data_IF_029734663272
#
_entry.id   IF_029734663272
#
_cell.length_a   1.000
_cell.length_b   1.000
_cell.length_c   1.000
_cell.angle_alpha   90.00
_cell.angle_beta   90.00
_cell.angle_gamma   90.00
#
_symmetry.space_group_name_H-M   'P 1'
#
loop_
_entity.id
_entity.type
_entity.pdbx_description
1 polymer ?
#
# COMPACT_ATOMS: atom_id res chain seq x y z
N UNK A 1 -62.38 -12.10 -38.05
CA UNK A 1 -62.62 -10.70 -38.17
C UNK A 1 -61.70 -9.96 -36.72
N UNK A 2 -62.49 -10.83 -35.64
CA UNK A 2 -61.80 -10.42 -34.39
C UNK A 2 -59.91 -10.30 -34.08
N UNK A 3 -59.87 -11.43 -34.75
CA UNK A 3 -57.96 -11.66 -34.15
C UNK A 3 -56.70 -10.30 -35.11
N UNK A 4 -57.48 -10.43 -36.28
CA UNK A 4 -56.89 -8.77 -36.79
C UNK A 4 -56.87 -7.62 -36.29
N UNK A 5 -58.18 -7.22 -35.64
CA UNK A 5 -58.41 -6.14 -34.78
C UNK A 5 -57.50 -6.18 -33.81
N UNK A 6 -57.67 -7.40 -32.68
CA UNK A 6 -56.53 -7.18 -31.86
C UNK A 6 -55.12 -6.99 -32.25
N UNK A 7 -54.28 -7.66 -32.90
CA UNK A 7 -53.39 -7.71 -33.46
C UNK A 7 -53.30 -6.32 -33.93
N UNK A 8 -53.75 -5.53 -34.55
CA UNK A 8 -53.52 -3.97 -35.30
C UNK A 8 -53.81 -3.12 -34.16
N UNK A 9 -54.63 -3.40 -32.94
CA UNK A 9 -54.80 -2.18 -31.04
C UNK A 9 -53.34 -2.40 -30.71
N UNK A 10 -52.79 -3.82 -30.98
CA UNK A 10 -51.54 -4.09 -30.30
C UNK A 10 -50.19 -3.79 -30.41
N UNK A 11 -49.89 -3.79 -32.26
CA UNK A 11 -49.27 -3.32 -32.80
C UNK A 11 -49.09 -1.61 -33.23
N UNK A 12 -50.39 -0.78 -33.02
CA UNK A 12 -50.31 0.47 -32.31
C UNK A 12 -50.04 0.85 -31.16
N UNK A 13 -50.46 -0.22 -30.32
CA UNK A 13 -49.79 0.32 -28.86
C UNK A 13 -48.36 0.15 -28.65
N UNK A 14 -47.74 -0.94 -28.80
CA UNK A 14 -46.29 -1.06 -28.96
C UNK A 14 -45.69 0.15 -30.03
N UNK A 15 -45.92 0.23 -31.28
CA UNK A 15 -45.57 2.00 -31.96
C UNK A 15 -46.02 2.96 -31.19
N UNK A 16 -46.60 3.12 -29.93
CA UNK A 16 -46.91 4.47 -29.50
C UNK A 16 -45.90 4.09 -28.62
N UNK A 17 -46.31 3.22 -27.36
CA UNK A 17 -44.54 2.55 -26.40
C UNK A 17 -43.28 3.27 -27.12
N UNK A 18 -42.91 2.60 -28.02
CA UNK A 18 -41.56 2.58 -28.83
C UNK A 18 -41.34 4.23 -29.11
N UNK A 19 -42.57 4.89 -29.52
CA UNK A 19 -42.37 6.42 -29.59
C UNK A 19 -42.15 6.90 -28.55
N UNK A 20 -43.07 6.65 -27.30
CA UNK A 20 -42.82 7.59 -26.09
C UNK A 20 -41.86 7.11 -25.12
N UNK A 21 -40.77 6.51 -25.51
CA UNK A 21 -39.67 5.58 -25.02
C UNK A 21 -38.52 5.92 -25.67
N UNK A 22 -39.07 6.02 -27.32
CA UNK A 22 -37.61 6.92 -28.03
C UNK A 22 -37.40 8.71 -27.53
N UNK A 23 -38.70 9.07 -27.19
CA UNK A 23 -38.73 10.58 -26.88
C UNK A 23 -38.53 10.42 -25.78
N UNK A 24 -38.60 9.62 -24.44
CA UNK A 24 -37.81 9.72 -23.06
C UNK A 24 -35.97 9.53 -22.90
N UNK A 25 -36.05 8.63 -23.77
CA UNK A 25 -34.50 8.28 -24.52
C UNK A 25 -33.47 9.47 -24.73
N UNK A 26 -34.28 10.33 -26.12
CA UNK A 26 -33.88 11.32 -26.25
C UNK A 26 -34.01 12.66 -25.46
N UNK A 27 -34.84 12.76 -24.77
CA UNK A 27 -34.51 13.92 -23.38
C UNK A 27 -33.05 13.49 -22.26
N UNK A 28 -33.51 11.92 -22.32
CA UNK A 28 -32.59 11.47 -21.34
C UNK A 28 -31.06 12.03 -21.79
N UNK A 29 -30.90 11.55 -22.98
CA UNK A 29 -29.65 11.84 -23.86
C UNK A 29 -29.14 12.93 -23.43
N UNK A 30 -29.75 14.07 -23.99
CA UNK A 30 -29.72 15.44 -23.64
C UNK A 30 -29.34 15.77 -22.72
N UNK A 31 -30.27 15.58 -21.44
CA UNK A 31 -29.43 15.82 -19.81
C UNK A 31 -28.28 15.30 -19.65
N UNK A 32 -28.25 14.27 -19.70
CA UNK A 32 -26.14 13.38 -19.87
C UNK A 32 -25.54 14.53 -20.79
N UNK A 33 -25.77 14.44 -21.59
CA UNK A 33 -24.91 15.59 -22.45
C UNK A 33 -24.76 17.04 -21.70
N UNK A 34 -25.87 17.31 -21.42
CA UNK A 34 -26.05 18.92 -20.85
C UNK A 34 -24.83 18.84 -19.20
N UNK A 35 -24.97 17.73 -18.65
CA UNK A 35 -24.47 17.70 -17.74
C UNK A 35 -23.21 17.19 -17.61
N UNK A 36 -22.71 16.42 -18.50
CA UNK A 36 -21.16 16.33 -19.06
C UNK A 36 -20.50 17.33 -19.36
N UNK A 37 -21.44 18.04 -20.35
CA UNK A 37 -20.73 19.36 -20.74
C UNK A 37 -19.97 20.68 -19.41
N UNK A 38 -21.26 20.19 -18.69
CA UNK A 38 -21.27 21.18 -17.88
C UNK A 38 -19.94 21.26 -16.66
N UNK A 39 -19.87 19.56 -16.55
CA UNK A 39 -18.55 19.35 -15.73
C UNK A 39 -17.48 19.36 -16.14
N UNK A 40 -17.17 18.97 -17.63
CA UNK A 40 -16.17 19.29 -18.31
C UNK A 40 -15.47 20.96 -18.42
N UNK A 41 -16.75 21.82 -18.46
CA UNK A 41 -15.87 22.80 -18.18
C UNK A 41 -15.91 23.68 -16.58
N UNK A 42 -16.20 23.14 -15.84
CA UNK A 42 -15.90 23.22 -14.23
C UNK A 42 -14.60 22.18 -14.34
N UNK A 43 -14.20 21.35 -14.42
CA UNK A 43 -13.29 20.73 -14.93
C UNK A 43 -11.93 21.55 -15.33
N UNK A 44 -12.06 21.61 -16.61
CA UNK A 44 -11.42 22.78 -17.25
C UNK A 44 -11.18 24.25 -16.34
N UNK A 45 -12.05 24.60 -15.79
CA UNK A 45 -11.77 25.81 -15.25
C UNK A 45 -10.78 25.51 -14.11
N UNK A 46 -11.26 24.73 -13.27
CA UNK A 46 -10.62 24.46 -12.27
C UNK A 46 -8.90 23.92 -12.12
N UNK A 47 -9.18 22.91 -13.45
CA UNK A 47 -7.23 22.75 -13.91
C UNK A 47 -6.89 24.29 -13.82
N UNK A 48 -7.37 25.20 -14.76
CA UNK A 48 -6.43 26.62 -15.15
C UNK A 48 -6.06 26.95 -13.62
N UNK A 49 -6.92 26.76 -12.82
CA UNK A 49 -6.38 27.23 -11.26
C UNK A 49 -5.75 26.76 -10.39
N UNK A 50 -5.19 25.42 -11.11
CA UNK A 50 -4.80 24.72 -10.34
C UNK A 50 -3.22 24.98 -10.11
N UNK A 51 -2.55 25.67 -10.74
CA UNK A 51 -1.09 26.08 -11.10
C UNK A 51 0.07 25.01 -11.42
N UNK A 52 -0.44 23.85 -11.31
CA UNK A 52 0.61 23.00 -11.84
C UNK A 52 0.27 22.45 -13.24
N UNK A 53 1.52 22.13 -13.57
CA UNK A 53 1.37 21.34 -15.54
C UNK A 53 0.83 20.58 -15.88
N UNK A 54 0.07 20.52 -17.12
CA UNK A 54 -0.83 19.07 -16.91
C UNK A 54 0.10 18.01 -17.37
N UNK A 55 1.20 18.26 -17.31
CA UNK A 55 2.30 17.22 -18.01
C UNK A 55 2.97 16.37 -16.50
N UNK A 56 2.50 17.24 -15.59
CA UNK A 56 3.25 16.97 -13.90
C UNK A 56 2.06 15.95 -13.49
N UNK A 57 0.80 16.49 -13.55
CA UNK A 57 -0.56 16.09 -13.44
C UNK A 57 -0.83 14.03 -13.47
N UNK A 58 -0.16 14.33 -15.03
CA UNK A 58 -0.33 12.79 -15.76
C UNK A 58 0.79 11.72 -15.35
N UNK A 59 1.97 12.62 -15.21
CA UNK A 59 3.26 11.91 -14.67
C UNK A 59 2.47 11.31 -12.79
N UNK A 60 2.54 12.23 -12.23
CA UNK A 60 1.60 11.83 -10.93
C UNK A 60 0.94 10.73 -10.82
N UNK A 61 -0.58 11.10 -12.07
CA UNK A 61 -1.33 10.00 -11.76
C UNK A 61 -0.94 8.79 -12.55
N UNK A 62 -0.02 8.48 -13.10
CA UNK A 62 0.61 7.53 -13.78
C UNK A 62 1.52 6.55 -12.63
N UNK A 63 2.25 7.70 -12.20
CA UNK A 63 3.31 7.29 -10.43
C UNK A 63 2.00 6.20 -9.88
N UNK A 64 0.88 7.03 -9.31
CA UNK A 64 -0.23 6.35 -8.76
C UNK A 64 -0.64 5.06 -9.10
N UNK A 65 -1.22 4.98 -10.21
CA UNK A 65 -1.70 3.88 -10.37
C UNK A 65 -0.41 2.77 -11.04
N UNK A 66 0.91 3.36 -11.07
CA UNK A 66 1.66 2.06 -11.11
C UNK A 66 2.00 1.64 -9.22
N UNK A 67 1.55 2.78 -9.01
CA UNK A 67 1.93 1.96 -6.98
C UNK A 67 0.96 1.10 -6.80
N UNK A 68 -0.57 1.89 -7.02
CA UNK A 68 -1.93 1.33 -6.12
C UNK A 68 -2.25 -0.86 -7.18
N UNK A 69 -1.84 -0.31 -8.24
CA UNK A 69 -1.97 -1.29 -9.16
C UNK A 69 -0.90 -2.67 -9.45
N UNK A 70 -0.09 -2.40 -8.37
CA UNK A 70 1.49 -3.43 -8.22
C UNK A 70 0.16 -4.97 -7.86
N UNK A 71 0.91 -5.73 -8.88
CA UNK A 71 0.05 -6.99 -8.29
C UNK A 71 0.34 -7.29 -7.07
N UNK A 72 -0.85 -7.66 -6.29
CA UNK A 72 -0.32 -8.28 -4.87
C UNK A 72 0.41 -9.67 -4.63
N UNK A 73 1.59 -9.84 -3.94
CA UNK A 73 2.09 -10.86 -4.00
C UNK A 73 1.48 -11.92 -4.28
N UNK A 74 1.70 -12.79 -5.07
CA UNK A 74 1.28 -14.03 -5.35
C UNK A 74 1.89 -15.16 -4.95
N UNK A 75 1.62 -16.12 -4.67
CA UNK A 75 1.64 -17.47 -4.05
C UNK A 75 2.22 -18.16 -5.68
N UNK A 76 3.34 -18.45 -6.12
CA UNK A 76 3.77 -19.19 -7.28
C UNK A 76 4.22 -20.41 -6.81
N UNK A 77 4.17 -21.51 -7.89
CA UNK A 77 4.31 -22.76 -7.40
C UNK A 77 5.86 -22.68 -7.67
N UNK A 78 6.07 -21.73 -8.38
CA UNK A 78 7.89 -21.74 -8.99
C UNK A 78 8.66 -20.76 -8.14
N UNK A 79 7.95 -20.51 -6.62
CA UNK A 79 8.60 -19.75 -5.90
C UNK A 79 9.97 -20.08 -5.30
N UNK A 80 10.10 -21.70 -5.51
CA UNK A 80 11.32 -22.41 -5.14
C UNK A 80 12.41 -22.09 -5.83
N UNK A 81 12.11 -22.15 -7.48
CA UNK A 81 12.86 -21.82 -8.62
C UNK A 81 13.00 -20.36 -8.27
N UNK A 82 12.46 -19.64 -8.20
CA UNK A 82 12.38 -17.99 -8.40
C UNK A 82 13.65 -17.97 -7.42
N UNK A 83 13.56 -18.25 -5.90
CA UNK A 83 14.30 -18.07 -4.34
C UNK A 83 15.70 -18.63 -5.41
N UNK A 84 15.80 -19.54 -5.80
CA UNK A 84 16.50 -20.52 -6.27
C UNK A 84 17.97 -19.46 -7.28
N UNK A 85 16.81 -19.03 -8.55
CA UNK A 85 17.63 -17.98 -9.30
C UNK A 85 17.97 -16.59 -8.58
N UNK A 86 17.63 -16.15 -7.55
CA UNK A 86 18.02 -15.12 -6.83
C UNK A 86 19.00 -15.74 -6.22
N UNK A 87 19.35 -16.78 -5.39
CA UNK A 87 20.67 -17.15 -4.72
C UNK A 87 21.42 -17.52 -5.49
N UNK A 88 20.95 -18.00 -6.81
CA UNK A 88 22.08 -18.34 -7.88
C UNK A 88 22.51 -17.29 -8.58
N UNK A 89 21.76 -15.97 -8.83
CA UNK A 89 22.11 -14.70 -8.83
C UNK A 89 22.98 -13.74 -7.66
N UNK A 90 22.67 -14.04 -6.62
CA UNK A 90 23.45 -13.61 -5.69
C UNK A 90 24.88 -14.24 -5.32
N UNK A 91 25.01 -15.79 -5.61
CA UNK A 91 26.04 -16.07 -6.07
C UNK A 91 27.37 -15.91 -6.60
N UNK A 92 26.37 -15.47 -8.38
CA UNK A 92 27.33 -14.75 -9.31
C UNK A 92 27.68 -12.95 -8.78
N UNK A 93 27.04 -13.06 -8.24
CA UNK A 93 27.52 -11.47 -7.25
C UNK A 93 28.44 -11.39 -6.37
N UNK A 94 28.16 -12.36 -5.64
CA UNK A 94 29.24 -12.76 -4.68
C UNK A 94 31.05 -13.42 -5.67
N UNK A 95 30.58 -13.95 -6.17
CA UNK A 95 31.82 -14.29 -7.19
C UNK A 95 32.62 -13.00 -7.87
N UNK A 96 31.64 -12.09 -8.21
CA UNK A 96 31.72 -10.97 -9.39
C UNK A 96 32.46 -9.75 -8.01
N UNK A 97 31.81 -10.07 -6.95
CA UNK A 97 32.59 -9.03 -5.65
C UNK A 97 33.95 -9.82 -5.24
N UNK A 98 33.85 -10.86 -5.07
CA UNK A 98 35.24 -11.68 -5.16
C UNK A 98 36.14 -11.11 -5.96
N UNK A 99 35.77 -10.78 -7.33
CA UNK A 99 36.51 -10.60 -8.50
C UNK A 99 36.77 -9.16 -7.71
N UNK A 100 36.16 -8.49 -7.94
CA UNK A 100 36.61 -6.86 -7.67
C UNK A 100 37.37 -7.31 -6.01
N UNK A 101 37.21 -7.47 -5.03
CA UNK A 101 38.10 -7.55 -3.66
C UNK A 101 39.57 -7.98 -4.28
N UNK A 102 39.36 -9.46 -5.21
CA UNK A 102 40.90 -9.59 -5.77
C UNK A 102 41.66 -8.19 -6.79
N UNK A 103 40.92 -7.81 -7.17
CA UNK A 103 41.41 -6.29 -8.12
C UNK A 103 41.91 -5.72 -7.43
N UNK A 104 41.04 -5.12 -6.37
CA UNK A 104 41.19 -4.12 -5.78
C UNK A 104 42.60 -4.55 -4.53
N UNK A 105 42.73 -5.92 -4.16
CA UNK A 105 44.05 -6.40 -3.68
C UNK A 105 45.17 -5.92 -4.27
N UNK A 106 44.91 -6.52 -5.62
CA UNK A 106 46.10 -5.93 -6.77
C UNK A 106 46.67 -4.96 -6.45
N UNK A 107 45.68 -3.93 -7.00
CA UNK A 107 45.29 -2.00 -6.98
C UNK A 107 46.47 -1.77 -5.39
N UNK A 108 45.82 -2.50 -4.04
CA UNK A 108 46.34 -2.41 -2.77
C UNK A 108 47.57 -2.55 -2.89
N UNK A 109 48.37 -3.65 -3.90
CA UNK A 109 49.72 -4.08 -3.57
C UNK A 109 50.33 -3.25 -4.58
N UNK A 110 49.75 -3.05 -5.33
CA UNK A 110 50.43 -1.80 -6.58
C UNK A 110 50.48 -0.51 -6.06
N UNK A 111 50.26 -0.06 -4.59
CA UNK A 111 49.91 1.11 -4.29
C UNK A 111 49.10 2.43 -4.84
N UNK A 112 48.11 2.00 -5.82
CA UNK A 112 47.52 2.95 -6.55
C UNK A 112 45.94 3.20 -5.94
N UNK A 113 45.15 3.11 -4.83
CA UNK A 113 44.14 2.87 -3.99
C UNK A 113 44.48 4.82 -3.37
N UNK A 114 43.34 5.76 -4.02
CA UNK A 114 43.26 7.22 -3.59
C UNK A 114 42.01 6.99 -2.40
N UNK A 115 41.64 5.76 -1.99
CA UNK A 115 40.23 5.65 -1.08
C UNK A 115 40.25 5.16 0.58
N UNK A 116 41.14 4.23 -0.14
CA UNK A 116 41.42 3.31 1.50
C UNK A 116 40.73 3.87 2.90
N UNK A 117 41.43 5.29 3.13
CA UNK A 117 40.72 5.86 4.33
C UNK A 117 39.22 6.21 4.58
N UNK A 118 38.48 6.53 2.94
CA UNK A 118 37.24 6.68 3.38
C UNK A 118 36.38 4.83 2.98
N UNK A 119 36.61 3.85 2.76
CA UNK A 119 36.24 2.91 3.36
C UNK A 119 36.49 2.21 4.47
N UNK A 120 37.85 2.52 5.06
CA UNK A 120 38.12 2.23 6.34
C UNK A 120 37.16 3.02 7.38
N UNK A 121 36.95 4.71 7.26
CA UNK A 121 36.06 5.62 7.99
C UNK A 121 34.42 4.72 7.70
N UNK A 122 33.95 4.52 6.54
CA UNK A 122 32.79 4.05 6.74
C UNK A 122 32.72 2.53 7.27
N UNK A 123 33.77 1.87 7.58
CA UNK A 123 33.60 0.43 8.31
C UNK A 123 33.83 0.93 9.82
N UNK A 124 34.19 1.67 10.07
CA UNK A 124 34.32 2.14 11.13
C UNK A 124 32.92 2.74 12.02
N UNK A 125 32.25 3.45 10.94
CA UNK A 125 31.28 4.27 11.42
C UNK A 125 29.83 3.37 11.32
N UNK A 126 29.98 2.02 10.67
CA UNK A 126 29.31 1.05 10.76
C UNK A 126 29.49 0.20 12.04
N UNK A 127 30.58 -0.12 12.15
CA UNK A 127 31.05 -1.09 13.61
C UNK A 127 30.31 -0.19 14.62
N UNK A 128 30.64 1.07 14.93
CA UNK A 128 30.00 2.18 15.69
C UNK A 128 28.53 2.42 15.91
N UNK A 129 27.72 2.26 14.50
CA UNK A 129 26.40 2.19 14.76
C UNK A 129 25.86 0.63 15.10
N UNK A 130 26.60 -0.36 14.57
CA UNK A 130 25.96 -1.80 15.01
C UNK A 130 26.69 -2.07 16.88
N UNK A 131 27.42 -1.54 17.27
CA UNK A 131 27.34 -1.12 18.78
C UNK A 131 26.39 -0.19 19.41
N UNK A 132 25.74 0.38 18.50
CA UNK A 132 25.06 1.16 18.97
C UNK A 132 23.51 0.53 19.91
N UNK A 133 23.97 0.62 21.07
CA UNK A 133 22.10 0.07 21.44
C UNK A 133 20.85 0.49 21.46
N UNK A 134 20.74 1.75 21.46
CA UNK A 134 19.61 2.69 21.24
C UNK A 134 19.17 1.89 19.54
N UNK A 135 20.37 1.84 18.42
CA UNK A 135 19.48 1.79 17.09
C UNK A 135 19.38 0.16 17.26
N UNK A 136 20.07 -1.03 17.60
CA UNK A 136 19.78 -1.92 17.66
C UNK A 136 18.45 -2.43 18.76
N UNK A 137 18.12 -1.54 20.03
CA UNK A 137 16.23 -1.99 20.07
C UNK A 137 15.52 -0.90 19.44
N UNK A 138 15.76 0.01 18.54
CA UNK A 138 14.54 0.82 17.38
C UNK A 138 15.01 -0.57 16.41
N UNK A 139 15.94 -1.32 16.00
CA UNK A 139 15.09 -2.15 15.06
C UNK A 139 14.58 -3.28 15.26
N UNK A 140 15.14 -3.72 16.63
CA UNK A 140 14.24 -4.80 17.28
C UNK A 140 12.76 -4.94 17.73
N UNK A 141 12.51 -3.40 18.07
CA UNK A 141 11.07 -2.77 18.03
C UNK A 141 10.79 -2.64 16.49
N UNK A 142 11.09 -2.10 15.47
CA UNK A 142 10.47 -2.05 14.40
C UNK A 142 10.24 -3.43 13.75
N UNK A 143 11.04 -4.85 13.74
CA UNK A 143 10.90 -6.05 13.65
C UNK A 143 9.95 -6.41 14.17
N UNK A 144 9.58 -5.75 15.51
CA UNK A 144 8.46 -6.96 16.44
C UNK A 144 6.55 -6.40 15.81
N UNK A 145 7.07 -4.68 15.53
CA UNK A 145 5.72 -4.15 14.93
C UNK A 145 5.55 -4.70 13.62
N UNK A 146 6.60 -4.52 12.64
CA UNK A 146 6.39 -5.47 11.16
C UNK A 146 5.38 -6.67 11.26
N UNK A 147 6.16 -7.49 12.92
CA UNK A 147 5.43 -8.94 12.54
C UNK A 147 3.94 -8.60 13.32
N UNK A 148 4.02 -8.20 14.50
CA UNK A 148 2.16 -7.74 14.81
C UNK A 148 1.69 -7.23 13.70
N UNK A 149 2.05 -6.47 12.91
CA UNK A 149 1.03 -5.69 11.67
C UNK A 149 0.60 -6.82 11.11
N UNK A 150 1.41 -7.64 10.51
CA UNK A 150 1.38 -9.34 9.56
C UNK A 150 0.48 -10.20 10.27
N UNK A 151 0.78 -10.07 11.06
CA UNK A 151 -0.49 -11.06 12.29
C UNK A 151 -1.85 -10.48 12.44
N UNK A 152 -1.94 -9.53 12.58
CA UNK A 152 -3.14 -8.60 13.01
C UNK A 152 -3.82 -8.79 10.61
N UNK A 153 -3.43 -8.69 9.84
CA UNK A 153 -3.48 -8.73 8.71
C UNK A 153 -3.84 -9.98 8.49
N UNK A 154 -2.91 -10.70 8.69
CA UNK A 154 -3.27 -12.47 8.35
C UNK A 154 -4.83 -12.74 9.18
N UNK A 155 -4.49 -12.62 10.44
CA UNK A 155 -5.99 -12.47 10.99
C UNK A 155 -7.16 -12.11 10.53
N UNK A 156 -7.29 -10.78 10.06
CA UNK A 156 -7.91 -10.21 9.21
C UNK A 156 -8.81 -11.41 8.15
N UNK A 157 -7.69 -11.45 7.25
CA UNK A 157 -7.96 -12.50 6.21
C UNK A 157 -8.72 -13.60 6.71
N UNK A 158 -8.06 -14.07 7.53
CA UNK A 158 -8.18 -15.63 7.90
C UNK A 158 -10.09 -15.39 8.30
N UNK A 159 -10.74 -14.46 9.23
CA UNK A 159 -11.46 -14.36 9.65
C UNK A 159 -12.78 -13.49 8.71
N UNK A 160 -12.44 -13.06 7.75
CA UNK A 160 -13.20 -12.61 6.60
C UNK A 160 -13.26 -13.48 5.43
N UNK A 161 -12.56 -14.65 5.48
CA UNK A 161 -12.44 -16.26 4.63
C UNK A 161 -13.65 -17.50 5.54
N UNK A 162 -13.28 -17.63 6.94
CA UNK A 162 -14.48 -17.89 7.41
C UNK A 162 -15.79 -17.57 7.15
N UNK A 163 -16.02 -16.22 7.10
CA UNK A 163 -17.71 -15.20 7.51
C UNK A 163 -18.13 -15.75 5.80
N UNK A 164 -17.11 -15.70 4.28
CA UNK A 164 -17.31 -15.96 3.71
C UNK A 164 -17.98 -17.72 3.20
N UNK A 165 -17.18 -18.25 3.93
CA UNK A 165 -17.67 -19.95 4.25
C UNK A 165 -19.08 -20.23 4.74
N UNK A 166 -19.38 -19.27 5.68
CA UNK A 166 -20.54 -19.38 6.58
C UNK A 166 -21.41 -18.95 5.70
N UNK A 167 -21.33 -18.03 5.09
CA UNK A 167 -22.14 -17.39 4.27
C UNK A 167 -22.88 -18.50 3.00
N UNK A 168 -21.77 -18.96 2.43
CA UNK A 168 -22.28 -19.67 1.38
C UNK A 168 -22.48 -21.32 1.45
N UNK A 169 -22.02 -21.94 3.07
CA UNK A 169 -22.63 -23.46 3.29
C UNK A 169 -23.70 -22.75 4.74
N UNK A 170 -25.08 -23.14 4.50
CA UNK A 170 -26.05 -23.32 5.83
C UNK A 170 -25.67 -24.18 6.84
N UNK A 171 -24.96 -25.09 6.30
CA UNK A 171 -24.25 -26.58 7.41
C UNK A 171 -23.23 -26.50 7.76
N UNK A 172 -22.23 -25.95 7.93
CA UNK A 172 -20.88 -26.02 7.94
C UNK A 172 -20.44 -25.70 9.26
N UNK A 173 -21.01 -25.21 10.20
CA UNK A 173 -21.05 -25.07 11.52
C UNK A 173 -20.06 -24.78 12.33
N UNK A 174 -19.63 -26.66 12.18
CA UNK A 174 -18.57 -27.08 12.85
C UNK A 174 -16.97 -26.77 12.06
N UNK A 175 -17.02 -26.96 11.18
CA UNK A 175 -15.83 -26.12 10.24
C UNK A 175 -15.35 -24.81 10.59
N UNK A 176 -16.20 -23.89 10.56
CA UNK A 176 -16.18 -22.74 11.27
C UNK A 176 -16.16 -22.37 12.69
N UNK A 177 -16.51 -23.47 13.34
CA UNK A 177 -16.05 -23.64 14.96
C UNK A 177 -14.55 -23.60 15.23
N UNK A 178 -14.29 -24.87 14.38
CA UNK A 178 -12.86 -25.38 14.54
C UNK A 178 -11.74 -24.14 14.26
N UNK A 179 -12.35 -23.60 12.73
CA UNK A 179 -11.42 -22.20 12.25
C UNK A 179 -11.59 -21.05 13.40
N UNK A 180 -12.82 -20.76 13.79
CA UNK A 180 -12.75 -19.63 15.01
C UNK A 180 -12.00 -19.95 16.31
N UNK A 181 -11.64 -21.39 16.87
CA UNK A 181 -10.97 -21.81 17.88
C UNK A 181 -9.51 -21.73 17.63
N UNK A 182 -8.72 -22.34 16.30
CA UNK A 182 -7.72 -22.14 15.90
C UNK A 182 -7.56 -20.79 15.60
N UNK A 183 -7.82 -19.48 15.31
CA UNK A 183 -7.61 -18.30 15.26
C UNK A 183 -7.88 -17.59 16.85
N UNK A 184 -8.86 -17.89 17.61
CA UNK A 184 -8.22 -17.61 19.56
C UNK A 184 -7.35 -18.07 19.68
N UNK A 185 -7.04 -19.64 19.37
CA UNK A 185 -5.50 -20.03 20.12
C UNK A 185 -3.90 -19.23 19.80
N UNK A 186 -4.17 -18.42 19.02
CA UNK A 186 -3.13 -17.83 18.34
C UNK A 186 -3.06 -16.03 18.89
N UNK A 187 -4.22 -15.95 19.17
CA UNK A 187 -4.27 -14.09 19.99
C UNK A 187 -3.16 -14.37 20.93
N UNK A 188 -3.36 -15.38 22.09
CA UNK A 188 -2.37 -14.88 23.27
C UNK A 188 -0.89 -15.16 22.79
N UNK A 189 -0.65 -15.18 21.62
CA UNK A 189 0.90 -15.06 20.82
C UNK A 189 1.30 -13.71 20.18
N UNK A 190 -0.50 -13.10 19.93
CA UNK A 190 -0.20 -11.68 19.44
C UNK A 190 -0.05 -10.92 20.72
N UNK A 191 -0.63 -10.66 21.61
CA UNK A 191 -0.72 -10.34 22.85
C UNK A 191 0.97 -10.40 23.36
N UNK A 192 1.55 -11.54 23.53
CA UNK A 192 3.35 -11.81 23.71
C UNK A 192 4.11 -10.91 22.91
N UNK A 193 3.74 -10.49 21.71
CA UNK A 193 4.29 -9.76 20.59
C UNK A 193 4.26 -8.10 20.89
N UNK A 194 2.91 -7.93 21.61
CA UNK A 194 2.69 -6.35 21.69
C UNK A 194 3.46 -6.45 23.15
N UNK A 195 3.68 -7.07 23.92
CA UNK A 195 4.02 -7.23 25.41
C UNK A 195 5.67 -7.07 25.65
N UNK A 196 5.99 -7.54 24.55
CA UNK A 196 7.82 -7.44 24.12
C UNK A 196 7.65 -6.10 23.39
N UNK A 197 6.95 -6.07 22.55
CA UNK A 197 7.52 -4.66 21.63
C UNK A 197 7.22 -3.34 22.73
N UNK A 198 6.05 -3.20 23.51
CA UNK A 198 6.28 -2.09 24.42
C UNK A 198 7.18 -2.12 25.18
N UNK A 199 7.43 -3.40 25.76
CA UNK A 199 8.94 -3.43 26.89
C UNK A 199 10.04 -2.47 26.08
N UNK A 200 10.23 -2.96 24.56
CA UNK A 200 11.30 -2.29 24.00
C UNK A 200 11.19 -0.97 24.03
N UNK A 201 10.19 -0.10 23.85
CA UNK A 201 9.24 1.35 23.59
C UNK A 201 9.74 1.43 24.81
N UNK A 202 9.61 0.99 26.11
CA UNK A 202 10.18 1.65 27.79
C UNK A 202 11.56 1.63 27.89
N UNK A 203 12.75 0.80 27.27
CA UNK A 203 13.98 0.49 26.83
C UNK A 203 14.17 1.77 26.21
N UNK A 204 13.60 2.09 25.04
CA UNK A 204 13.65 3.15 24.47
C UNK A 204 13.59 5.06 24.94
N UNK A 205 12.79 4.51 25.44
CA UNK A 205 12.34 6.05 26.58
C UNK A 205 13.51 6.31 27.83
N UNK A 206 13.57 5.47 28.49
CA UNK A 206 14.88 4.94 29.28
C UNK A 206 16.07 5.71 28.63
N UNK A 207 16.76 4.99 27.31
CA UNK A 207 17.69 5.36 26.42
C UNK A 207 17.60 7.03 26.68
N UNK A 208 16.88 7.50 25.82
CA UNK A 208 16.34 8.67 25.93
C UNK A 208 16.41 9.50 26.84
N UNK A 209 15.88 9.35 27.70
CA UNK A 209 16.10 9.76 29.12
C UNK A 209 17.60 10.12 29.74
N UNK A 210 18.24 8.67 29.59
CA UNK A 210 19.62 9.17 29.76
C UNK A 210 20.49 9.10 28.70
N UNK A 211 20.10 10.23 28.10
CA UNK A 211 20.60 11.35 26.49
C UNK A 211 21.31 9.91 25.76
N UNK A 212 21.79 8.58 25.80
CA UNK A 212 22.38 8.18 25.11
C UNK A 212 21.14 7.48 24.08
N UNK A 213 20.60 8.17 23.46
CA UNK A 213 20.07 8.29 21.93
C UNK A 213 19.86 9.80 21.24
N UNK A 214 19.81 9.09 19.92
CA UNK A 214 20.29 10.14 18.91
C UNK A 214 19.64 11.70 19.29
N UNK A 215 20.14 12.64 18.79
CA UNK A 215 19.60 14.00 18.87
C UNK A 215 18.13 14.15 18.23
N UNK A 216 17.33 14.60 19.13
CA UNK A 216 15.43 14.48 18.74
C UNK A 216 14.81 13.16 18.41
N UNK A 217 15.77 11.93 19.13
CA UNK A 217 14.75 10.94 19.32
C UNK A 217 13.39 10.83 19.88
N UNK A 218 12.53 10.69 19.27
CA UNK A 218 11.25 10.21 19.76
C UNK A 218 10.93 9.08 20.18
N UNK A 219 9.87 8.67 21.46
CA UNK A 219 9.70 7.91 21.59
C UNK A 219 8.55 7.22 20.69
N UNK A 220 8.69 5.60 20.36
CA UNK A 220 7.71 5.14 19.63
C UNK A 220 6.22 4.86 20.42
N UNK A 221 5.12 4.90 19.65
CA UNK A 221 4.12 5.44 20.22
C UNK A 221 3.72 3.40 20.66
N UNK A 222 2.95 3.61 21.58
CA UNK A 222 3.09 1.98 22.64
C UNK A 222 1.39 2.14 21.69
N UNK A 223 1.36 0.46 21.37
CA UNK A 223 0.30 -0.61 21.42
C UNK A 223 -0.40 -0.77 22.38
N UNK A 224 -1.88 -0.52 22.66
CA UNK A 224 -2.12 -0.85 23.51
C UNK A 224 -3.09 -2.53 23.44
N UNK A 225 -3.23 -3.15 24.35
CA UNK A 225 -4.09 -4.63 24.34
C UNK A 225 -5.47 -4.47 24.27
N UNK A 226 -6.05 -3.55 24.99
CA UNK A 226 -6.84 -3.22 24.37
C UNK A 226 -7.59 -3.11 23.46
N UNK A 227 -8.75 -3.38 22.74
CA UNK A 227 -9.14 -2.87 21.30
C UNK A 227 -8.19 -3.49 20.28
N UNK A 228 -6.76 -4.40 20.62
CA UNK A 228 -6.41 -5.09 19.35
C UNK A 228 -6.73 -5.85 18.49
N UNK A 229 -7.70 -5.85 18.48
CA UNK A 229 -8.36 -6.55 17.17
C UNK A 229 -9.64 -5.99 16.18
N UNK A 230 -9.85 -4.99 17.16
CA UNK A 230 -10.97 -3.79 16.22
C UNK A 230 -9.96 -2.76 15.47
N UNK A 231 -9.27 -2.88 15.24
CA UNK A 231 -7.93 -1.91 14.65
C UNK A 231 -8.72 -1.19 13.43
N UNK A 232 -8.89 -0.05 13.07
CA UNK A 232 -9.31 0.59 11.98
C UNK A 232 -7.70 1.35 11.31
N UNK A 233 -7.93 1.66 9.82
CA UNK A 233 -7.23 2.04 9.09
C UNK A 233 -5.83 3.35 9.61
N UNK A 234 -7.13 3.89 10.66
CA UNK A 234 -6.31 5.21 11.21
C UNK A 234 -5.37 5.08 12.21
N UNK A 235 -5.22 3.59 13.00
CA UNK A 235 -4.67 3.35 14.22
C UNK A 235 -3.01 3.34 14.36
N UNK A 236 -2.45 3.99 15.47
CA UNK A 236 -0.90 4.76 15.26
C UNK A 236 -0.02 3.00 15.27
N UNK A 237 -0.79 1.92 14.81
CA UNK A 237 0.06 0.83 14.98
C UNK A 237 0.50 0.72 13.25
N UNK A 238 -0.05 1.64 12.65
CA UNK A 238 0.39 1.70 11.04
C UNK A 238 1.50 2.41 10.96
N UNK A 239 1.81 3.65 11.80
CA UNK A 239 2.64 4.41 11.72
C UNK A 239 4.07 3.95 12.30
N UNK A 240 5.12 4.08 11.62
CA UNK A 240 6.57 3.86 11.89
C UNK A 240 7.31 4.94 13.00
N UNK A 241 7.15 6.16 13.54
CA UNK A 241 7.43 7.00 14.32
C UNK A 241 8.07 6.48 15.40
N UNK A 242 9.17 6.95 15.28
CA UNK A 242 10.27 6.87 16.11
C UNK A 242 10.94 5.37 15.50
N UNK A 243 10.92 4.76 14.97
CA UNK A 243 10.94 3.35 14.55
C UNK A 243 12.02 3.29 12.94
N UNK A 244 11.57 4.38 12.23
CA UNK A 244 11.95 4.50 10.99
C UNK A 244 12.29 6.10 10.15
N UNK A 245 13.67 6.05 10.13
CA UNK A 245 14.25 7.69 9.19
C UNK A 245 13.98 7.25 7.57
N UNK A 246 12.70 7.14 7.81
CA UNK A 246 12.28 6.73 5.94
C UNK A 246 12.34 8.62 5.60
N UNK A 247 13.12 9.22 5.82
CA UNK A 247 13.03 10.48 4.62
C UNK A 247 12.87 10.34 3.50
N UNK A 248 11.70 10.08 3.03
CA UNK A 248 11.40 9.90 1.96
C UNK A 248 10.13 10.65 1.50
N UNK A 249 10.23 11.85 1.05
CA UNK A 249 9.40 12.87 0.77
C UNK A 249 8.15 12.19 -0.12
N UNK A 250 7.03 11.95 0.79
CA UNK A 250 6.00 11.49 -0.04
C UNK A 250 5.69 11.95 -1.23
N UNK A 251 5.23 11.49 -2.31
CA UNK A 251 4.67 11.54 -3.80
C UNK A 251 4.06 12.52 -3.60
N UNK A 252 3.91 13.73 -4.76
CA UNK A 252 3.27 14.72 -4.74
C UNK A 252 1.60 14.40 -4.59
N UNK A 253 1.26 13.45 -5.44
CA UNK A 253 0.12 12.65 -5.70
C UNK A 253 -0.61 12.52 -4.36
N UNK A 254 -0.10 12.29 -2.84
CA UNK A 254 -0.36 11.75 -2.18
C UNK A 254 -0.05 12.91 -1.16
N UNK A 255 0.84 13.62 -0.64
CA UNK A 255 1.16 14.89 0.52
C UNK A 255 0.77 16.32 -0.13
N UNK A 256 0.33 16.12 -1.92
CA UNK A 256 0.64 17.89 -2.34
C UNK A 256 -1.48 17.88 -2.67
N UNK A 257 -2.07 19.08 -1.89
CA UNK A 257 -3.45 18.64 -2.28
C UNK A 257 -3.50 19.10 -3.54
N UNK A 258 -3.01 20.24 -3.85
CA UNK A 258 -3.45 21.21 -5.55
C UNK A 258 -2.93 19.68 -6.37
N UNK A 259 -2.02 19.03 -6.32
CA UNK A 259 -1.56 18.42 -7.15
C UNK A 259 -2.88 16.98 -7.20
N UNK A 260 -3.65 16.44 -5.83
CA UNK A 260 -4.72 15.39 -5.94
C UNK A 260 -6.01 16.30 -6.60
N UNK A 261 -5.95 17.90 -5.81
CA UNK A 261 -7.27 18.34 -6.57
C UNK A 261 -6.94 18.76 -8.23
N UNK A 262 -5.72 18.80 -8.78
CA UNK A 262 -5.16 18.38 -10.45
C UNK A 262 -5.68 17.52 -11.12
N UNK A 263 -4.98 15.91 -10.39
CA UNK A 263 -5.76 15.06 -10.81
C UNK A 263 -6.99 14.76 -11.08
N UNK A 264 -7.45 15.12 -9.88
CA UNK A 264 -9.38 14.82 -10.09
C UNK A 264 -10.15 15.58 -11.17
N UNK A 265 -9.34 16.73 -11.41
CA UNK A 265 -9.87 17.72 -12.42
C UNK A 265 -9.56 17.06 -13.96
N UNK A 266 -8.02 17.01 -13.92
CA UNK A 266 -7.85 16.13 -14.92
C UNK A 266 -8.45 14.84 -15.53
N UNK A 267 -8.79 13.67 -14.78
CA UNK A 267 -9.89 12.68 -15.13
C UNK A 267 -11.21 12.90 -15.44
N UNK A 268 -11.78 13.93 -14.80
CA UNK A 268 -13.13 14.53 -14.85
C UNK A 268 -13.30 15.30 -16.15
N UNK A 269 -12.16 15.27 -16.68
CA UNK A 269 -11.84 16.18 -18.17
C UNK A 269 -12.03 15.41 -19.00
N UNK A 270 -11.27 14.46 -18.84
CA UNK A 270 -10.88 12.96 -19.27
C UNK A 270 -12.12 12.25 -19.91
N UNK A 271 -12.89 11.53 -18.84
CA UNK A 271 -14.21 11.41 -18.53
C UNK A 271 -15.22 12.08 -19.61
N UNK A 272 -14.99 13.06 -19.27
CA UNK A 272 -16.19 14.07 -19.84
C UNK A 272 -15.62 13.63 -21.80
N UNK A 273 -14.62 13.85 -21.90
CA UNK A 273 -14.10 13.80 -23.28
C UNK A 273 -14.57 12.33 -23.93
N UNK A 274 -14.63 11.01 -23.15
CA UNK A 274 -15.27 9.98 -23.37
C UNK A 274 -16.69 9.35 -23.70
N UNK A 275 -17.32 10.53 -22.56
CA UNK A 275 -19.11 9.96 -22.26
C UNK A 275 -19.39 11.46 -23.53
N UNK A 276 -18.78 11.94 -23.92
CA UNK A 276 -19.18 13.35 -25.45
C UNK A 276 -19.47 11.95 -26.78
#
# INVERSE_FOLDING_TARGET
TQHHQCLFVLDLQVRHLDTKSLQAYGNWLSRCWTNCQSRKRQAISRLRSCGSSEETLQAEWAAQVAHQMRPAPRQSKKKGDEEIMKILELEKLVVARTQTVWTLELQFIANCIHDLENFQIARARLRALQGNIFLQVCMNALAVKTRIRDRLRQRKFELERIERAYRQTIGDQRLCSHAEASVKRREPTLLRLVTTYNRLCDKLLALIRQRRAMRGAIVPHYIPREGLFELDVDDDIWQDVGLADDEVDPPAWLANDRVRAGIRDLLERDRCEEEE
#
